data_IF_001098497840
#
_entry.id   IF_001098497840
#
_cell.length_a   1.000
_cell.length_b   1.000
_cell.length_c   1.000
_cell.angle_alpha   90.00
_cell.angle_beta   90.00
_cell.angle_gamma   90.00
#
_symmetry.space_group_name_H-M   'P 1'
#
loop_
_entity.id
_entity.type
_entity.pdbx_description
1 polymer ?
#
# COMPACT_ATOMS: atom_id res chain seq x y z
N UNK A 1 -5.16 11.34 -2.71
CA UNK A 1 -3.89 10.99 -3.07
C UNK A 1 -3.64 10.10 -3.61
N UNK A 2 -3.19 9.29 -4.87
CA UNK A 2 -3.14 7.58 -5.04
C UNK A 2 -1.50 7.47 -5.40
N UNK A 3 -1.54 6.42 -4.24
CA UNK A 3 -0.10 5.70 -3.62
C UNK A 3 -0.18 4.37 -4.15
N UNK A 4 1.03 3.30 -3.98
CA UNK A 4 1.17 2.26 -4.19
C UNK A 4 1.82 1.79 -3.67
N UNK A 5 1.62 0.55 -2.78
CA UNK A 5 2.83 0.16 -2.03
C UNK A 5 3.75 -0.64 -2.49
N UNK A 6 4.63 -1.32 -3.05
CA UNK A 6 4.65 -2.19 -3.68
C UNK A 6 6.03 -2.93 -2.83
N UNK A 7 6.33 -4.83 -3.38
CA UNK A 7 7.16 -5.45 -2.89
C UNK A 7 7.44 -6.82 -4.04
N UNK A 8 8.60 -7.13 -4.17
CA UNK A 8 8.84 -7.86 -4.72
C UNK A 8 10.22 -8.92 -4.33
N UNK A 9 9.29 -10.72 -4.56
CA UNK A 9 10.51 -11.69 -4.10
C UNK A 9 11.35 -11.73 -5.03
N UNK A 10 12.71 -12.16 -5.17
CA UNK A 10 13.79 -12.34 -6.72
C UNK A 10 14.04 -13.35 -6.48
N UNK A 11 15.17 -14.08 -7.04
CA UNK A 11 15.87 -15.19 -7.35
C UNK A 11 17.20 -14.98 -6.73
N UNK A 12 17.44 -13.79 -5.78
CA UNK A 12 18.58 -13.56 -5.39
C UNK A 12 18.73 -12.13 -5.10
N UNK A 13 20.17 -11.79 -4.17
CA UNK A 13 20.21 -10.41 -3.45
C UNK A 13 20.48 -9.56 -5.57
N UNK A 14 21.47 -9.67 -5.99
CA UNK A 14 22.37 -8.82 -6.87
C UNK A 14 21.50 -9.10 -8.40
N UNK A 15 21.50 -7.71 -9.08
CA UNK A 15 21.22 -7.79 -10.16
C UNK A 15 22.50 -7.55 -10.86
N UNK A 16 23.65 -7.56 -10.53
CA UNK A 16 25.26 -7.63 -11.11
C UNK A 16 25.01 -9.50 -11.44
N UNK A 17 24.54 -10.15 -10.82
CA UNK A 17 24.77 -11.53 -10.44
C UNK A 17 23.31 -12.40 -11.03
N UNK A 18 23.27 -11.23 -12.42
CA UNK A 18 21.60 -12.14 -13.09
C UNK A 18 20.58 -12.15 -12.58
N UNK A 19 20.12 -11.75 -11.15
CA UNK A 19 19.11 -11.97 -10.33
C UNK A 19 17.73 -11.46 -11.10
N UNK A 20 16.97 -12.02 -11.01
CA UNK A 20 15.32 -12.23 -11.58
C UNK A 20 14.45 -11.72 -10.58
N UNK A 21 13.20 -10.62 -10.99
CA UNK A 21 12.22 -10.83 -10.03
C UNK A 21 10.98 -12.36 -10.61
N UNK A 22 10.52 -12.87 -9.32
CA UNK A 22 9.75 -13.82 -9.47
C UNK A 22 8.63 -13.83 -9.36
N UNK A 23 8.09 -12.39 -7.67
CA UNK A 23 7.11 -12.18 -7.64
C UNK A 23 6.80 -10.65 -7.59
N UNK A 24 5.69 -9.63 -7.76
CA UNK A 24 5.49 -8.30 -8.12
C UNK A 24 3.76 -8.58 -7.19
N UNK A 25 3.92 -7.74 -5.89
CA UNK A 25 2.87 -7.33 -5.06
C UNK A 25 2.79 -5.91 -5.11
N UNK A 26 1.48 -5.03 -5.28
CA UNK A 26 0.96 -4.04 -5.32
C UNK A 26 -0.21 -3.61 -4.75
N UNK A 27 -0.21 -2.98 -4.17
CA UNK A 27 -1.54 -2.54 -3.18
C UNK A 27 -2.01 -0.92 -3.42
N UNK A 28 -3.19 -0.37 -4.53
CA UNK A 28 -3.73 0.67 -4.18
C UNK A 28 -3.82 1.33 -3.27
N UNK A 29 -3.56 2.40 -2.28
CA UNK A 29 -3.78 3.36 -1.39
C UNK A 29 -4.47 4.54 -1.92
N UNK A 30 -5.63 5.11 -1.56
CA UNK A 30 -6.22 6.44 -1.80
C UNK A 30 -6.69 6.61 -0.18
N UNK A 31 -5.75 8.26 -0.36
CA UNK A 31 -5.60 8.67 0.79
C UNK A 31 -5.22 7.95 2.36
N UNK A 32 -4.55 6.76 2.06
CA UNK A 32 -3.86 5.98 2.94
C UNK A 32 -4.84 4.93 3.36
N UNK A 33 -6.07 4.62 2.87
CA UNK A 33 -7.04 3.48 2.59
C UNK A 33 -6.72 2.59 1.70
N UNK A 34 -6.27 1.92 1.94
CA UNK A 34 -6.18 0.13 1.27
C UNK A 34 -7.53 0.23 0.29
N UNK A 35 -7.29 0.43 -1.36
CA UNK A 35 -8.27 0.33 -2.27
C UNK A 35 -8.18 -1.69 -2.49
N UNK A 36 -9.57 -1.81 -3.52
CA UNK A 36 -9.44 -3.28 -3.84
C UNK A 36 -8.58 -3.51 -5.31
N UNK A 37 -8.25 -1.98 -5.74
CA UNK A 37 -7.18 -2.11 -7.24
C UNK A 37 -5.94 -2.76 -6.45
N UNK A 38 -5.22 -4.01 -6.87
CA UNK A 38 -3.98 -4.87 -6.58
C UNK A 38 -3.61 -5.53 -7.89
N UNK A 39 -2.42 -5.33 -7.80
CA UNK A 39 -1.29 -6.04 -8.68
C UNK A 39 -0.81 -7.07 -7.68
N UNK A 40 -0.84 -8.33 -8.62
CA UNK A 40 -0.28 -9.73 -8.19
C UNK A 40 0.41 -10.50 -9.31
N UNK A 41 1.42 -10.80 -9.41
CA UNK A 41 1.45 -12.10 -10.42
C UNK A 41 3.05 -12.98 -10.11
N UNK A 42 3.17 -14.05 -10.55
CA UNK A 42 4.20 -14.76 -10.20
C UNK A 42 5.06 -14.75 -11.67
N UNK A 43 6.21 -14.68 -11.73
CA UNK A 43 7.32 -14.75 -12.94
C UNK A 43 7.98 -15.51 -13.26
N UNK A 44 8.12 -15.89 -14.41
CA UNK A 44 9.41 -17.21 -14.75
C UNK A 44 10.85 -15.98 -14.70
N UNK A 45 11.42 -16.52 -14.06
CA UNK A 45 12.82 -15.76 -14.31
C UNK A 45 13.55 -16.18 -15.16
N UNK A 46 13.20 -17.47 -15.92
CA UNK A 46 14.50 -17.73 -16.84
C UNK A 46 15.63 -18.25 -16.64
N UNK A 47 15.80 -18.54 -15.06
CA UNK A 47 17.03 -18.79 -14.29
C UNK A 47 16.51 -19.86 -12.89
N UNK A 48 17.63 -20.32 -12.48
CA UNK A 48 17.49 -21.25 -11.43
C UNK A 48 16.93 -20.20 -10.07
N UNK A 49 16.29 -20.66 -9.17
CA UNK A 49 16.27 -19.91 -7.81
C UNK A 49 17.38 -19.90 -7.28
N UNK A 50 18.10 -19.20 -6.53
CA UNK A 50 19.27 -19.36 -5.12
C UNK A 50 18.61 -20.25 -3.84
N UNK A 51 20.04 -20.79 -3.03
CA UNK A 51 18.67 -21.50 -1.55
C UNK A 51 18.20 -20.29 -0.72
N UNK A 52 18.95 -19.87 -0.37
CA UNK A 52 18.70 -18.56 0.27
C UNK A 52 17.71 -18.11 -0.12
N UNK A 53 17.22 -17.88 -1.48
CA UNK A 53 15.86 -16.95 -1.76
C UNK A 53 14.47 -18.13 -1.73
N UNK A 54 15.34 -19.68 -2.06
CA UNK A 54 14.17 -20.61 -1.72
C UNK A 54 13.75 -20.61 -0.75
N UNK A 55 14.66 -20.35 0.35
CA UNK A 55 14.20 -20.77 2.02
C UNK A 55 13.36 -19.68 2.63
N UNK A 56 13.49 -18.30 2.07
CA UNK A 56 12.41 -16.83 1.83
C UNK A 56 11.18 -17.24 1.63
N UNK A 57 10.89 -17.41 0.53
CA UNK A 57 9.90 -17.21 -0.21
C UNK A 57 9.08 -18.42 -0.81
N UNK A 58 9.78 -19.58 -1.06
CA UNK A 58 9.41 -20.85 -0.88
C UNK A 58 9.11 -21.10 -2.30
N UNK A 59 9.38 -20.73 -3.37
CA UNK A 59 8.92 -20.93 -5.04
C UNK A 59 10.22 -21.77 -5.62
N UNK A 60 9.67 -22.82 -6.13
CA UNK A 60 10.46 -23.85 -7.17
C UNK A 60 10.54 -23.29 -8.59
N UNK A 61 11.53 -23.77 -8.67
CA UNK A 61 11.90 -23.98 -10.02
C UNK A 61 10.53 -24.21 -11.10
N UNK A 62 10.07 -25.51 -10.69
CA UNK A 62 9.15 -26.20 -11.51
C UNK A 62 7.72 -25.08 -11.22
N UNK A 63 7.55 -24.37 -10.23
CA UNK A 63 6.45 -24.00 -10.06
C UNK A 63 6.72 -22.36 -10.90
N UNK A 64 7.80 -21.64 -10.75
CA UNK A 64 7.90 -20.58 -11.64
C UNK A 64 8.01 -20.51 -13.18
N UNK A 65 8.82 -21.92 -13.73
CA UNK A 65 8.83 -22.34 -15.19
C UNK A 65 7.33 -22.10 -15.80
N UNK A 66 6.29 -22.70 -15.26
CA UNK A 66 5.12 -21.98 -15.54
C UNK A 66 4.47 -21.01 -15.48
N UNK A 67 4.94 -19.90 -14.75
CA UNK A 67 4.80 -18.58 -14.75
C UNK A 67 4.72 -17.96 -16.03
N UNK A 68 3.92 -16.55 -16.26
CA UNK A 68 4.44 -15.64 -17.34
C UNK A 68 5.87 -14.89 -17.41
N UNK A 69 6.01 -14.76 -18.62
CA UNK A 69 7.63 -13.67 -18.72
C UNK A 69 6.93 -12.06 -18.17
N UNK A 70 8.41 -11.74 -17.29
CA UNK A 70 7.87 -10.24 -17.55
C UNK A 70 7.15 -9.36 -18.21
N UNK A 71 7.78 -9.71 -19.60
CA UNK A 71 7.66 -8.98 -20.91
C UNK A 71 6.21 -9.44 -21.29
N UNK A 72 5.42 -10.01 -20.40
CA UNK A 72 4.07 -10.21 -20.89
C UNK A 72 2.91 -9.77 -19.93
N UNK A 73 3.86 -9.35 -18.95
CA UNK A 73 3.22 -8.63 -17.37
C UNK A 73 3.35 -7.17 -17.41
N UNK A 74 4.66 -6.83 -17.96
CA UNK A 74 5.28 -5.48 -17.91
C UNK A 74 4.83 -3.99 -18.17
N UNK A 75 3.59 -4.31 -19.19
CA UNK A 75 2.62 -2.98 -19.54
C UNK A 75 1.64 -2.73 -18.91
N UNK A 76 1.16 -4.08 -18.06
CA UNK A 76 0.01 -3.99 -16.89
C UNK A 76 0.82 -3.20 -15.60
N UNK A 77 1.61 -3.74 -15.55
CA UNK A 77 2.35 -3.32 -14.23
C UNK A 77 2.76 -1.63 -14.92
N UNK A 78 3.22 -1.15 -15.52
CA UNK A 78 3.48 -0.04 -15.56
C UNK A 78 2.26 0.70 -15.70
N UNK A 79 1.47 0.42 -16.40
CA UNK A 79 -0.31 1.41 -16.37
C UNK A 79 -0.51 1.11 -15.05
N UNK A 80 -0.64 0.09 -14.14
CA UNK A 80 -0.80 -0.16 -12.60
C UNK A 80 -0.14 0.96 -11.63
N UNK A 81 0.99 1.21 -11.87
CA UNK A 81 1.97 2.30 -10.98
C UNK A 81 2.03 3.59 -11.68
N UNK A 82 1.09 3.90 -13.10
CA UNK A 82 1.27 5.13 -13.70
C UNK A 82 0.73 6.19 -12.69
N UNK A 83 1.30 7.23 -12.66
CA UNK A 83 1.40 8.85 -11.87
C UNK A 83 0.87 8.79 -10.69
N UNK A 84 1.92 7.33 -9.84
CA UNK A 84 1.68 7.10 -8.63
C UNK A 84 3.01 7.24 -7.81
N UNK A 85 2.77 8.09 -6.38
CA UNK A 85 3.76 7.20 -5.66
C UNK A 85 4.06 6.21 -5.20
N UNK A 86 5.52 5.61 -5.38
CA UNK A 86 5.30 4.43 -5.06
C UNK A 86 5.93 4.20 -3.19
N UNK A 87 5.48 3.29 -2.29
CA UNK A 87 5.77 3.25 -1.13
C UNK A 87 6.74 1.74 -1.08
N UNK A 88 8.10 2.13 -0.92
CA UNK A 88 8.63 0.52 -0.96
C UNK A 88 9.34 0.24 0.36
N UNK A 89 10.04 -0.57 1.43
CA UNK A 89 10.62 -1.02 2.27
C UNK A 89 12.17 -1.88 1.84
N UNK A 90 12.83 -0.72 1.59
CA UNK A 90 14.23 -0.75 0.95
C UNK A 90 14.20 -0.96 -0.49
N UNK A 91 13.13 0.62 -0.89
CA UNK A 91 13.68 0.76 -2.56
C UNK A 91 14.53 0.27 -3.39
N UNK A 92 16.14 0.55 -2.86
CA UNK A 92 16.86 0.57 -3.87
C UNK A 92 17.34 -0.94 -4.23
N UNK A 93 16.46 -2.11 -3.87
CA UNK A 93 16.91 -3.29 -4.27
C UNK A 93 15.07 -3.39 -4.63
N UNK A 94 14.29 -3.40 -4.75
CA UNK A 94 13.20 -3.69 -5.58
C UNK A 94 13.33 -2.79 -6.77
N UNK A 95 13.38 -1.36 -6.92
CA UNK A 95 13.88 -0.83 -7.87
C UNK A 95 14.75 -1.19 -9.18
N UNK A 96 16.46 -1.82 -8.15
CA UNK A 96 17.16 -2.20 -9.12
C UNK A 96 16.68 -3.68 -9.86
N UNK A 97 16.15 -4.49 -9.47
CA UNK A 97 15.58 -5.55 -10.05
C UNK A 97 14.32 -5.31 -11.13
N UNK A 98 13.23 -4.56 -10.90
CA UNK A 98 12.53 -4.05 -11.41
C UNK A 98 12.82 -3.05 -13.06
N UNK A 99 14.09 -2.39 -12.78
CA UNK A 99 14.18 -1.19 -13.77
C UNK A 99 15.21 -2.44 -14.63
N UNK A 100 16.00 -3.80 -13.96
CA UNK A 100 16.60 -4.42 -14.17
C UNK A 100 15.89 -5.44 -15.59
N UNK A 101 14.61 -5.50 -15.20
CA UNK A 101 13.13 -6.09 -15.85
C UNK A 101 12.73 -5.67 -16.84
N UNK A 102 12.70 -4.02 -16.69
CA UNK A 102 12.12 -3.10 -17.22
C UNK A 102 13.38 -2.84 -18.49
N UNK A 103 14.47 -2.46 -18.43
CA UNK A 103 15.72 -2.83 -19.42
C UNK A 103 15.72 -4.38 -20.05
N UNK A 104 15.33 -5.28 -19.75
CA UNK A 104 15.79 -6.05 -20.80
C UNK A 104 14.08 -6.21 -21.72
N UNK A 105 13.21 -5.87 -21.01
CA UNK A 105 11.68 -5.51 -21.60
C UNK A 105 11.64 -4.22 -22.83
N UNK A 106 13.21 -4.08 -23.05
CA UNK A 106 13.23 -2.60 -23.43
C UNK A 106 12.41 -1.61 -23.49
N UNK A 107 12.27 -1.11 -22.23
CA UNK A 107 11.54 -0.20 -21.22
C UNK A 107 12.07 0.93 -20.88
N UNK A 108 12.07 1.88 -20.74
CA UNK A 108 12.35 3.44 -19.36
C UNK A 108 12.21 2.62 -18.36
N UNK A 109 13.20 3.18 -17.24
CA UNK A 109 13.58 2.36 -15.85
C UNK A 109 12.23 3.75 -15.48
N UNK A 110 11.93 3.01 -13.96
CA UNK A 110 10.68 3.56 -13.41
C UNK A 110 11.11 5.09 -12.86
N UNK A 111 10.58 6.19 -12.97
CA UNK A 111 10.50 7.31 -12.63
C UNK A 111 9.22 8.04 -11.90
N UNK A 112 8.81 7.11 -11.23
CA UNK A 112 7.56 7.60 -9.85
C UNK A 112 7.98 8.35 -8.76
N UNK A 113 7.19 9.22 -8.25
CA UNK A 113 8.01 9.62 -6.91
C UNK A 113 7.86 8.09 -6.00
N UNK A 114 8.83 8.23 -5.23
CA UNK A 114 9.85 6.90 -4.15
C UNK A 114 9.61 7.52 -2.94
N UNK A 115 8.78 6.61 -1.96
CA UNK A 115 9.10 6.95 -0.32
C UNK A 115 9.49 5.60 -0.17
N UNK A 116 10.47 5.80 0.68
CA UNK A 116 11.52 4.47 1.15
C UNK A 116 11.36 4.64 2.43
N UNK A 117 10.37 3.63 2.96
CA UNK A 117 9.60 3.34 4.60
C UNK A 117 10.99 3.18 5.07
N UNK A 118 12.28 2.13 4.68
CA UNK A 118 13.81 1.70 5.50
C UNK A 118 14.10 3.40 5.99
N UNK A 119 14.05 3.80 5.24
CA UNK A 119 14.77 5.04 5.80
C UNK A 119 14.06 6.40 6.17
N UNK A 120 12.59 6.24 6.26
CA UNK A 120 11.65 6.78 7.03
C UNK A 120 12.11 6.09 8.46
N UNK A 121 11.76 5.18 8.20
CA UNK A 121 12.15 4.31 9.80
C UNK A 121 13.29 4.54 10.30
N UNK A 122 14.74 4.66 10.06
CA UNK A 122 15.56 4.58 10.66
C UNK A 122 15.89 5.50 10.65
N UNK A 123 15.27 7.35 10.37
CA UNK A 123 15.38 8.43 10.84
C UNK A 123 14.50 8.82 12.51
N UNK A 124 13.23 7.80 12.02
CA UNK A 124 12.36 7.95 13.30
C UNK A 124 12.71 6.97 14.59
N UNK A 125 13.34 6.07 14.13
CA UNK A 125 14.14 5.21 15.30
C UNK A 125 15.47 4.96 15.07
N UNK A 126 16.62 5.86 15.19
CA UNK A 126 17.63 5.80 15.66
C UNK A 126 18.47 4.64 15.96
N UNK A 127 19.30 3.46 15.35
CA UNK A 127 19.54 2.34 16.46
C UNK A 127 18.77 1.41 16.74
N UNK A 128 17.70 1.71 16.37
CA UNK A 128 16.57 0.36 16.48
C UNK A 128 16.28 -0.76 15.08
N UNK A 129 16.17 -1.45 15.18
CA UNK A 129 15.66 -2.84 14.17
C UNK A 129 14.78 -1.92 13.80
N UNK A 130 14.73 -2.13 12.09
CA UNK A 130 13.59 -1.51 10.69
C UNK A 130 13.28 -2.15 10.00
N UNK A 131 13.62 -3.81 10.02
CA UNK A 131 13.03 -4.39 8.88
C UNK A 131 11.52 -4.58 9.47
N UNK A 132 10.78 -5.13 8.40
CA UNK A 132 9.51 -4.81 8.40
C UNK A 132 8.39 -5.51 9.83
N UNK A 133 9.57 -7.16 9.82
CA UNK A 133 9.03 -7.70 10.91
C UNK A 133 8.85 -6.71 12.19
N UNK A 134 9.90 -6.18 12.32
CA UNK A 134 10.43 -5.39 13.55
C UNK A 134 9.39 -4.10 13.78
N UNK A 135 9.10 -4.04 12.73
CA UNK A 135 8.17 -2.40 12.49
C UNK A 135 6.68 -3.08 13.01
N UNK A 136 6.02 -4.10 12.51
CA UNK A 136 5.09 -4.65 12.61
C UNK A 136 5.05 -5.31 13.97
N UNK A 137 6.12 -5.55 14.91
CA UNK A 137 6.32 -5.78 16.71
C UNK A 137 5.57 -4.58 17.04
N UNK A 138 6.67 -3.35 16.35
CA UNK A 138 6.89 -2.16 17.22
C UNK A 138 5.07 -1.32 16.92
N UNK A 139 4.96 -1.58 16.56
CA UNK A 139 3.37 -1.04 16.02
C UNK A 139 2.29 -1.95 16.24
N UNK A 140 2.40 -3.32 16.64
CA UNK A 140 1.29 -4.55 16.95
C UNK A 140 0.65 -4.60 16.11
N UNK A 141 1.28 -4.59 14.89
CA UNK A 141 0.69 -4.86 13.77
C UNK A 141 0.63 -6.56 13.74
N UNK A 142 -0.68 -7.69 13.46
CA UNK A 142 -0.12 -8.92 13.29
C UNK A 142 0.30 -9.23 12.32
N UNK A 143 1.26 -10.10 12.20
CA UNK A 143 2.12 -10.73 10.75
C UNK A 143 2.09 -12.22 11.54
N UNK A 144 1.43 -12.73 11.80
CA UNK A 144 1.28 -14.22 11.82
C UNK A 144 0.76 -15.19 10.33
N UNK A 145 0.23 -14.29 9.55
CA UNK A 145 -0.12 -14.79 8.62
C UNK A 145 1.53 -14.96 7.56
N UNK A 146 2.49 -13.89 8.09
CA UNK A 146 3.87 -14.42 7.08
C UNK A 146 4.20 -15.31 7.52
N UNK A 147 4.09 -16.67 7.63
CA UNK A 147 4.82 -17.60 7.51
C UNK A 147 6.11 -17.76 6.62
N UNK A 148 6.10 -17.56 5.19
CA UNK A 148 6.88 -17.50 4.34
C UNK A 148 6.80 -15.78 3.22
N UNK A 149 7.75 -15.32 3.29
CA UNK A 149 7.47 -13.88 2.65
C UNK A 149 6.78 -14.25 1.19
N UNK A 150 6.12 -13.43 0.82
CA UNK A 150 5.44 -12.94 -0.70
C UNK A 150 4.70 -11.57 -0.61
N UNK A 151 5.03 -11.24 -1.74
CA UNK A 151 5.40 -10.03 -2.19
C UNK A 151 3.80 -9.66 -1.93
N UNK A 152 2.69 -9.79 -1.69
CA UNK A 152 1.53 -9.24 -1.76
C UNK A 152 0.72 -9.20 0.05
N UNK A 153 1.30 -10.35 0.76
CA UNK A 153 0.77 -10.10 2.46
C UNK A 153 2.24 -9.12 2.77
N UNK A 154 3.30 -8.62 2.53
CA UNK A 154 4.33 -7.88 2.66
C UNK A 154 4.24 -6.58 2.21
N UNK A 155 3.10 -5.95 1.05
CA UNK A 155 2.17 -5.18 0.77
C UNK A 155 1.05 -4.66 1.63
N UNK A 156 0.75 -5.98 1.87
CA UNK A 156 -0.73 -5.66 3.22
C UNK A 156 -0.05 -5.16 4.06
N UNK A 157 1.29 -5.86 4.65
CA UNK A 157 1.47 -5.60 6.30
C UNK A 157 2.68 -3.91 6.35
N UNK A 158 2.85 -3.62 5.00
CA UNK A 158 3.90 -2.05 4.78
C UNK A 158 2.89 -1.24 4.98
N UNK A 159 1.75 -1.49 4.34
CA UNK A 159 0.49 -0.47 4.12
C UNK A 159 0.34 -0.32 5.73
N UNK A 160 -0.31 -1.09 6.58
CA UNK A 160 -0.04 -0.23 7.67
C UNK A 160 0.71 0.22 8.32
N UNK A 161 1.94 -0.27 8.30
CA UNK A 161 3.46 -0.11 8.75
C UNK A 161 3.62 1.55 8.33
N UNK A 162 3.27 1.51 7.44
CA UNK A 162 3.68 3.37 6.55
C UNK A 162 2.62 4.18 7.07
N UNK A 163 1.40 4.21 7.14
CA UNK A 163 0.13 5.03 8.09
C UNK A 163 0.73 5.11 9.64
N UNK A 164 1.42 4.31 10.14
CA UNK A 164 1.78 4.33 11.43
C UNK A 164 3.11 5.38 11.46
N UNK A 165 4.18 4.99 10.18
CA UNK A 165 5.20 5.73 10.34
C UNK A 165 5.14 6.37 10.22
N UNK A 166 4.24 7.27 9.35
CA UNK A 166 3.91 9.02 9.29
C UNK A 166 2.95 9.73 10.03
N UNK A 167 2.39 8.87 11.05
CA UNK A 167 1.91 9.01 12.60
C UNK A 167 0.53 9.25 12.09
N UNK A 168 -0.16 9.17 10.98
CA UNK A 168 -1.65 9.71 10.66
C UNK A 168 -2.14 7.80 11.05
N UNK A 169 -3.17 7.79 12.48
CA UNK A 169 -3.49 6.94 12.96
C UNK A 169 -5.22 6.75 12.08
N UNK A 170 -5.79 7.87 11.28
CA UNK A 170 -6.93 7.80 10.75
C UNK A 170 -7.10 8.34 9.06
N UNK A 171 -7.74 7.95 8.25
CA UNK A 171 -7.32 8.43 7.42
C UNK A 171 -8.12 9.68 6.84
N UNK A 172 -7.05 10.46 6.90
CA UNK A 172 -7.76 12.11 6.31
C UNK A 172 -9.06 12.70 5.55
N UNK A 173 -9.76 12.21 5.89
CA UNK A 173 -11.17 12.89 4.79
C UNK A 173 -10.65 14.51 4.45
N UNK A 174 -10.43 14.40 3.21
CA UNK A 174 -10.35 15.88 2.73
C UNK A 174 -11.45 16.30 1.78
N UNK A 175 -11.77 17.29 2.65
CA UNK A 175 -13.13 17.84 2.53
C UNK A 175 -12.82 19.19 1.30
N UNK A 176 -11.59 19.37 1.19
CA UNK A 176 -11.22 20.34 0.25
C UNK A 176 -11.56 20.72 -1.56
N UNK A 177 -11.59 19.59 -1.96
CA UNK A 177 -11.81 19.34 -3.32
C UNK A 177 -13.96 19.32 -3.75
N UNK A 178 -14.62 19.59 -2.33
CA UNK A 178 -16.00 20.04 -2.96
C UNK A 178 -15.78 21.39 -2.90
N UNK A 179 -15.10 22.80 -3.21
CA UNK A 179 -15.17 23.79 -3.34
C UNK A 179 -14.84 24.52 -4.73
N UNK A 180 -15.28 23.41 -5.96
CA UNK A 180 -14.42 23.82 -6.89
C UNK A 180 -15.17 23.30 -8.34
N UNK A 181 -16.37 23.83 -8.32
CA UNK A 181 -16.93 23.89 -9.29
C UNK A 181 -18.55 24.41 -9.49
N UNK A 182 -18.65 25.65 -8.99
CA UNK A 182 -19.88 26.48 -9.13
C UNK A 182 -20.16 26.62 -10.32
N UNK A 183 -20.42 25.87 -10.98
CA UNK A 183 -21.61 26.73 -12.41
C UNK A 183 -22.38 26.95 -11.78
N UNK A 184 -23.07 28.30 -12.32
CA UNK A 184 -24.21 29.00 -11.98
C UNK A 184 -25.57 27.78 -12.67
N UNK A 185 -26.08 26.96 -11.98
CA UNK A 185 -27.67 26.91 -12.88
C UNK A 185 -28.43 26.52 -11.44
N UNK A 186 -29.37 27.45 -10.76
CA UNK A 186 -30.91 27.46 -10.08
C UNK A 186 -30.82 26.08 -8.73
N UNK A 187 -29.71 26.05 -8.51
CA UNK A 187 -30.38 25.19 -6.83
C UNK A 187 -31.21 25.48 -6.32
N UNK A 188 -32.48 25.15 -5.82
CA UNK A 188 -33.51 25.44 -5.41
C UNK A 188 -32.51 25.08 -3.75
N UNK A 189 -32.68 25.93 -2.59
CA UNK A 189 -32.34 26.04 -1.23
C UNK A 189 -32.73 24.89 -0.56
N UNK A 190 -32.15 23.72 -0.59
CA UNK A 190 -32.63 22.55 -0.17
C UNK A 190 -32.11 22.81 1.65
N UNK A 191 -33.55 23.16 2.35
CA UNK A 191 -33.11 23.50 3.89
C UNK A 191 -33.24 22.46 4.44
N UNK A 192 -32.09 22.14 5.31
CA UNK A 192 -31.55 20.89 5.87
C UNK A 192 -32.29 20.89 7.54
N UNK A 193 -33.01 21.84 7.71
CA UNK A 193 -33.46 22.42 9.17
C UNK A 193 -34.61 21.54 9.37
N UNK A 194 -34.36 20.16 9.94
CA UNK A 194 -35.94 19.87 10.09
C UNK A 194 -36.17 20.51 11.12
N UNK A 195 -38.06 20.86 11.35
CA UNK A 195 -38.66 21.55 12.14
C UNK A 195 -38.00 21.23 13.42
N UNK A 196 -37.28 22.17 14.54
CA UNK A 196 -37.27 21.83 16.26
C UNK A 196 -38.48 21.54 16.64
N UNK A 197 -38.86 20.27 16.88
CA UNK A 197 -40.02 20.29 17.85
C UNK A 197 -39.82 20.66 19.43
N UNK A 198 -40.55 21.52 19.30
CA UNK A 198 -40.06 22.03 21.21
C UNK A 198 -41.08 21.20 22.12
N UNK A 199 -40.36 20.61 23.21
CA UNK A 199 -41.76 20.22 23.99
C UNK A 199 -42.55 20.51 24.66
N UNK A 200 -43.80 19.99 25.08
CA UNK A 200 -44.91 20.63 25.36
C UNK A 200 -44.81 20.60 26.87
N UNK A 201 -45.57 21.55 27.37
CA UNK A 201 -45.75 22.55 28.81
C UNK A 201 -45.54 20.90 29.41
N UNK A 202 -46.56 19.74 29.40
CA UNK A 202 -46.94 18.90 30.17
C UNK A 202 -45.85 17.81 30.26
N UNK A 203 -44.79 17.57 29.16
CA UNK A 203 -43.95 16.89 28.70
C UNK A 203 -42.73 17.49 29.52
N UNK A 204 -42.31 18.93 30.03
CA UNK A 204 -41.53 19.56 30.25
C UNK A 204 -41.74 19.47 32.01
N UNK A 205 -42.94 19.33 32.70
CA UNK A 205 -43.57 19.28 33.76
C UNK A 205 -43.22 17.66 34.22
N UNK A 206 -43.17 16.90 33.55
CA UNK A 206 -42.81 15.10 33.86
C UNK A 206 -41.56 14.94 33.86
N UNK A 207 -40.77 15.78 33.12
CA UNK A 207 -39.13 15.66 32.96
C UNK A 207 -38.77 16.98 34.21
N UNK A 208 -39.09 17.80 34.51
CA UNK A 208 -38.96 18.02 36.17
C UNK A 208 -39.45 17.09 37.48
N UNK A 209 -40.36 16.74 37.46
CA UNK A 209 -40.51 15.76 38.28
C UNK A 209 -39.77 14.28 38.60
N UNK A 210 -39.46 13.94 37.21
CA UNK A 210 -38.02 12.64 37.49
C UNK A 210 -36.92 13.18 37.86
N UNK A 211 -36.54 14.62 37.42
CA UNK A 211 -35.23 14.89 37.82
C UNK A 211 -35.08 15.39 39.50
N UNK A 212 -36.38 15.19 40.30
CA UNK A 212 -36.52 15.51 41.52
C UNK A 212 -36.23 14.84 42.25
N UNK A 213 -36.64 13.21 41.38
CA UNK A 213 -36.35 11.85 42.51
C UNK A 213 -34.88 11.18 42.26
#
# INVERSE_FOLDING_TARGET
MKEIVLDTETTGISVKEGHRVVEIGGIELDNLIPTKNRFHCYLNPERKVSEKAFEIHGYTDEFLSKQKKFSEVGEQFLSFIKDKRLIIHNAEFDLGHLNNELSIFGKNKINNEILDTLTLARNKFPGSPVSLDALCKRYRIDNSIRKQHTALIDCDLLSKVYINLIDQKEPTLNFQNLNTETDNQNSSKVSYFKKVIKPSEDEILKHNEYLKN
#
